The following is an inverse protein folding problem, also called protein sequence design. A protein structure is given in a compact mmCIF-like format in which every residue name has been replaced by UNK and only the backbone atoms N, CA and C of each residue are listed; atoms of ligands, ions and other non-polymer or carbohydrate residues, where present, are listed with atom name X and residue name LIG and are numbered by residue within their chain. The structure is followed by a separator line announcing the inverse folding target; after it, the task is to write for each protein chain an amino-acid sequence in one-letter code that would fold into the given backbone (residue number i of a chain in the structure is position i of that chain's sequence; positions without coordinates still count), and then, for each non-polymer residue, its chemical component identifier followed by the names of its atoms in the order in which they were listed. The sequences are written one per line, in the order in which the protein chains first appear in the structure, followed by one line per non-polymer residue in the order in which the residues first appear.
data_IF_534223678646
#
_entry.id   IF_534223678646
#
_cell.length_a   1.000
_cell.length_b   1.000
_cell.length_c   1.000
_cell.angle_alpha   90.00
_cell.angle_beta   90.00
_cell.angle_gamma   90.00
#
_symmetry.space_group_name_H-M   'P 1'
#
loop_
_entity.id
_entity.type
_entity.pdbx_description
1 polymer ?
#
# COMPACT_ATOMS: atom_id res chain seq x y z
N UNK A 1 -22.63 7.68 11.18
CA UNK A 1 -22.03 6.57 11.60
C UNK A 1 -21.38 5.35 10.33
N UNK A 2 -22.89 5.25 9.78
CA UNK A 2 -22.67 4.35 8.36
C UNK A 2 -21.74 5.01 7.54
N UNK A 3 -21.92 6.04 7.09
CA UNK A 3 -20.52 6.89 5.98
C UNK A 3 -19.57 6.36 6.32
N UNK A 4 -18.74 6.30 7.20
CA UNK A 4 -17.71 6.21 7.54
C UNK A 4 -17.26 4.52 7.78
N UNK A 5 -18.18 3.23 7.49
CA UNK A 5 -18.16 2.24 7.59
C UNK A 5 -18.35 1.88 6.15
N UNK A 6 -19.18 2.51 5.75
CA UNK A 6 -18.93 2.43 3.96
C UNK A 6 -18.12 2.57 3.23
N UNK A 7 -17.28 4.23 3.72
CA UNK A 7 -16.08 4.43 3.95
C UNK A 7 -14.93 3.30 3.63
N UNK A 8 -14.93 2.87 4.89
CA UNK A 8 -13.96 1.55 5.45
C UNK A 8 -13.92 0.75 4.29
N UNK A 9 -15.19 0.18 4.63
CA UNK A 9 -15.84 -0.83 3.16
C UNK A 9 -15.46 -0.83 2.08
N UNK A 10 -15.71 0.59 1.44
CA UNK A 10 -15.75 1.02 0.04
C UNK A 10 -14.17 1.32 -0.24
N UNK A 11 -12.94 1.69 0.80
CA UNK A 11 -11.97 2.15 0.67
C UNK A 11 -11.25 0.44 0.64
N UNK A 12 -10.96 -0.39 1.52
CA UNK A 12 -10.83 -1.74 1.97
C UNK A 12 -10.92 -2.86 0.64
N UNK A 13 -12.18 -2.84 0.23
CA UNK A 13 -13.26 -3.46 -0.57
C UNK A 13 -13.01 -3.20 -2.34
N UNK A 14 -13.20 -1.78 -2.75
CA UNK A 14 -14.01 -1.31 -3.76
C UNK A 14 -13.25 -0.68 -4.26
N UNK A 15 -12.43 0.28 -3.66
CA UNK A 15 -11.38 1.72 -4.39
C UNK A 15 -10.35 0.84 -4.10
N UNK A 16 -9.56 -0.78 -4.25
CA UNK A 16 -8.68 -1.29 -4.00
C UNK A 16 -7.55 -0.48 -5.01
N UNK A 17 -6.62 0.24 -4.10
CA UNK A 17 -5.51 0.90 -5.36
C UNK A 17 -4.81 -0.24 -6.06
N UNK A 18 -4.29 -1.27 -5.17
CA UNK A 18 -3.43 -2.48 -5.72
C UNK A 18 -3.98 -3.21 -7.23
N UNK A 19 -5.26 -2.71 -7.19
CA UNK A 19 -6.59 -4.30 -8.20
C UNK A 19 -6.84 -3.33 -9.49
N UNK A 20 -7.40 -2.10 -9.02
CA UNK A 20 -8.30 -1.69 -10.10
C UNK A 20 -6.91 -0.62 -10.66
N UNK A 21 -6.25 -0.11 -9.82
CA UNK A 21 -5.19 1.40 -10.45
C UNK A 21 -4.06 1.03 -10.50
N UNK A 22 -3.93 -0.49 -10.15
CA UNK A 22 -2.32 -0.80 -10.46
C UNK A 22 -1.06 -0.42 -10.14
N UNK A 23 -1.05 0.23 -8.61
CA UNK A 23 -0.10 0.61 -8.00
C UNK A 23 0.36 -0.43 -7.08
N UNK A 24 2.22 0.02 -6.66
CA UNK A 24 2.60 -0.84 -5.73
C UNK A 24 2.96 -2.29 -6.10
N UNK A 25 3.24 -2.22 -7.21
CA UNK A 25 3.55 -3.87 -7.90
C UNK A 25 4.93 -4.02 -7.36
N UNK A 26 5.85 -2.93 -7.10
CA UNK A 26 7.49 -3.45 -7.52
C UNK A 26 7.28 -4.17 -5.75
N UNK A 27 7.01 -3.60 -4.59
CA UNK A 27 6.98 -4.85 -3.20
C UNK A 27 6.52 -6.04 -4.04
N UNK A 28 5.36 -5.81 -4.51
CA UNK A 28 4.68 -6.98 -4.66
C UNK A 28 4.95 -8.02 -5.37
N UNK A 29 6.05 -7.59 -6.10
CA UNK A 29 6.50 -8.96 -7.17
C UNK A 29 7.75 -9.01 -6.46
N UNK A 30 8.55 -8.65 -5.72
CA UNK A 30 9.93 -8.82 -4.65
C UNK A 30 9.75 -9.63 -3.81
N UNK A 31 8.66 -9.20 -2.48
CA UNK A 31 8.59 -9.58 -1.47
C UNK A 31 7.36 -11.12 -1.42
N UNK A 32 6.77 -10.99 -1.76
CA UNK A 32 5.43 -12.18 -2.12
C UNK A 32 5.75 -13.82 -2.18
N UNK A 33 7.78 -14.13 -2.08
CA UNK A 33 8.10 -15.35 -2.10
C UNK A 33 7.71 -16.34 -0.52
N UNK A 34 7.43 -15.84 0.39
CA UNK A 34 7.25 -16.11 1.52
C UNK A 34 6.38 -15.09 1.87
N UNK A 35 5.16 -16.27 2.80
CA UNK A 35 3.89 -15.57 3.30
C UNK A 35 4.14 -15.13 4.97
N UNK A 36 5.59 -15.36 5.67
CA UNK A 36 6.16 -14.46 6.55
C UNK A 36 6.74 -13.05 6.39
N UNK A 37 7.38 -13.07 5.16
CA UNK A 37 7.63 -11.61 4.97
C UNK A 37 6.74 -10.75 3.88
N UNK A 38 5.58 -11.77 3.36
CA UNK A 38 4.53 -10.69 2.71
C UNK A 38 3.47 -9.89 4.46
N UNK A 39 3.77 -10.62 5.42
CA UNK A 39 2.65 -10.10 6.15
C UNK A 39 3.70 -9.37 6.85
N UNK A 40 4.82 -9.41 7.16
CA UNK A 40 6.15 -8.50 7.92
C UNK A 40 6.27 -6.97 7.06
N UNK A 41 6.41 -7.19 5.40
CA UNK A 41 6.29 -6.21 4.73
C UNK A 41 4.72 -5.29 4.64
N UNK A 42 3.72 -6.34 4.89
CA UNK A 42 2.27 -5.69 4.95
C UNK A 42 1.87 -5.00 5.74
N UNK A 43 2.58 -5.22 7.47
CA UNK A 43 2.32 -4.68 8.60
C UNK A 43 3.29 -3.32 8.20
N UNK A 44 4.16 -3.43 8.01
CA UNK A 44 5.43 -1.79 7.88
C UNK A 44 4.76 -1.09 6.82
N UNK A 45 4.00 -1.61 5.87
CA UNK A 45 3.49 0.09 4.84
C UNK A 45 1.94 0.07 5.56
N UNK A 46 1.45 -0.52 6.63
CA UNK A 46 0.08 0.48 6.96
C UNK A 46 0.67 0.76 8.16
N UNK A 47 1.48 1.08 8.96
CA UNK A 47 1.79 1.69 9.19
C UNK A 47 2.94 3.28 8.86
N UNK A 48 3.25 2.64 8.16
CA UNK A 48 4.12 3.79 6.66
C UNK A 48 2.74 4.80 6.40
N UNK A 49 1.94 3.94 6.16
CA UNK A 49 0.91 4.61 4.65
C UNK A 49 -0.11 5.38 6.00
N UNK A 50 -0.57 4.93 7.13
CA UNK A 50 -1.38 5.78 8.05
C UNK A 50 -0.57 7.37 8.57
N UNK A 51 0.26 6.70 8.87
CA UNK A 51 0.91 7.85 9.16
C UNK A 51 1.28 9.10 8.04
N UNK A 52 2.03 8.57 7.08
CA UNK A 52 2.15 9.15 5.83
C UNK A 52 0.79 9.91 5.21
N UNK A 53 -0.44 9.38 5.46
CA UNK A 53 -1.83 10.20 5.01
C UNK A 53 -1.80 11.17 6.21
N UNK A 54 -1.63 11.11 7.37
CA UNK A 54 -2.45 11.84 8.77
C UNK A 54 -1.41 13.10 8.47
N UNK A 55 -0.05 13.18 7.75
CA UNK A 55 1.05 13.94 7.82
C UNK A 55 0.95 14.66 6.37
N UNK A 56 0.80 13.96 5.56
CA UNK A 56 0.65 14.88 4.45
C UNK A 56 -0.80 15.60 4.50
N UNK A 57 -1.72 15.75 4.87
CA UNK A 57 -3.29 16.15 5.08
C UNK A 57 -2.92 17.57 5.78
N UNK A 58 -1.80 16.99 6.99
CA UNK A 58 -1.56 18.41 7.88
C UNK A 58 -0.69 19.49 6.91
N UNK A 59 0.65 18.88 6.12
CA UNK A 59 1.52 19.81 5.55
C UNK A 59 0.42 20.35 5.08
N UNK A 60 -0.21 19.84 4.16
CA UNK A 60 -1.37 20.43 2.95
C UNK A 60 -2.09 21.51 3.48
N UNK A 61 -2.64 21.04 4.64
CA UNK A 61 -3.67 22.05 5.21
C UNK A 61 -3.18 22.80 5.76
N UNK A 62 -2.04 23.16 6.30
CA UNK A 62 -1.04 24.16 7.24
C UNK A 62 -0.11 24.94 6.37
N UNK A 63 0.31 24.00 5.64
CA UNK A 63 1.61 24.85 4.95
C UNK A 63 1.20 25.37 3.40
N UNK A 64 0.58 24.35 2.68
CA UNK A 64 0.41 24.39 1.20
C UNK A 64 -0.59 25.63 0.74
N UNK A 65 -1.76 25.24 1.02
CA UNK A 65 -2.68 26.27 1.66
C UNK A 65 -2.79 27.81 2.15
N UNK A 66 -2.16 27.95 3.03
CA UNK A 66 -1.89 29.65 3.32
C UNK A 66 -0.38 29.96 2.32
N UNK A 67 0.26 29.35 2.04
CA UNK A 67 1.56 29.86 1.17
C UNK A 67 1.16 29.90 -0.36
N UNK A 68 -0.04 29.18 -1.12
CA UNK A 68 -0.59 29.42 -2.50
C UNK A 68 0.26 28.20 -3.17
N UNK A 69 1.46 27.18 -2.03
CA UNK A 69 2.34 26.69 -3.20
C UNK A 69 2.04 25.29 -3.40
N UNK A 70 0.83 25.15 -4.03
CA UNK A 70 0.11 23.93 -4.65
C UNK A 70 0.97 23.23 -5.75
N UNK A 71 1.91 23.88 -6.03
CA UNK A 71 2.82 23.13 -7.54
C UNK A 71 3.95 22.30 -6.74
N UNK A 72 4.29 22.98 -5.70
CA UNK A 72 5.09 21.37 -5.01
C UNK A 72 4.89 20.25 -4.01
N UNK A 73 3.52 20.15 -4.14
CA UNK A 73 3.18 19.28 -3.38
C UNK A 73 3.36 18.06 -3.65
N UNK A 74 3.48 17.37 -4.84
CA UNK A 74 4.58 16.10 -4.81
C UNK A 74 5.62 15.85 -4.34
N UNK A 75 6.54 17.35 -4.67
CA UNK A 75 7.85 17.50 -3.81
C UNK A 75 7.56 17.19 -2.53
N UNK A 76 6.99 17.96 -1.39
CA UNK A 76 6.48 17.61 -0.16
C UNK A 76 5.89 16.30 0.29
N UNK A 77 5.19 15.82 -0.34
CA UNK A 77 4.32 14.58 0.17
C UNK A 77 5.64 13.25 -0.13
N UNK A 78 6.48 13.40 -1.08
CA UNK A 78 7.65 12.15 -1.27
C UNK A 78 8.89 12.41 0.43
N UNK A 79 9.09 13.93 0.43
CA UNK A 79 9.67 14.09 1.54
C UNK A 79 8.89 13.68 2.83
N UNK A 80 8.06 14.01 3.17
CA UNK A 80 7.17 13.69 4.27
C UNK A 80 7.13 12.54 4.83
N UNK A 81 6.66 11.09 3.29
CA UNK A 81 6.93 9.78 3.23
C UNK A 81 8.50 9.24 3.40
N UNK A 82 9.86 9.74 2.98
CA UNK A 82 10.97 9.88 3.20
C UNK A 82 11.17 9.62 4.82
N UNK A 83 10.62 11.26 5.66
CA UNK A 83 10.66 10.95 6.69
C UNK A 83 10.24 10.06 7.47
N UNK A 84 8.46 9.82 7.04
CA UNK A 84 8.30 8.35 7.97
C UNK A 84 8.60 7.31 7.75
N UNK A 85 9.00 6.72 6.18
CA UNK A 85 9.90 5.48 6.28
C UNK A 85 11.43 5.43 6.90
N UNK A 86 11.54 6.53 7.05
CA UNK A 86 13.17 6.65 7.95
C UNK A 86 13.08 6.23 9.59
N UNK A 87 11.76 7.05 9.96
CA UNK A 87 11.69 6.64 11.31
C UNK A 87 10.86 5.32 11.37
N UNK A 88 10.30 4.78 10.71
CA UNK A 88 9.96 3.66 10.95
C UNK A 88 11.15 2.58 10.67
N UNK A 89 12.15 2.50 9.52
CA UNK A 89 13.48 1.65 9.83
C UNK A 89 14.20 1.51 11.18
N UNK A 90 14.55 3.25 11.47
CA UNK A 90 14.39 2.97 13.04
C UNK A 90 13.90 2.32 14.15
N UNK A 91 12.55 2.36 13.81
CA UNK A 91 11.92 1.13 15.11
C UNK A 91 11.87 0.07 14.58
N UNK A 92 11.28 -0.40 13.37
CA UNK A 92 11.58 -1.83 13.37
C UNK A 92 13.30 -2.25 13.90
N UNK A 93 13.94 -1.71 13.12
CA UNK A 93 15.39 -2.14 13.88
C UNK A 93 15.75 -2.62 15.15
N UNK A 94 14.74 -1.60 16.35
CA UNK A 94 14.55 -1.72 17.56
C UNK A 94 13.34 -2.49 18.11
N UNK A 95 11.99 -2.83 17.88
CA UNK A 95 11.87 -3.83 17.62
C UNK A 95 12.13 -5.14 17.18
N UNK A 96 12.78 -5.49 16.34
CA UNK A 96 12.09 -6.33 15.90
C UNK A 96 13.78 -6.71 14.75
N UNK A 97 15.00 -7.53 15.33
CA UNK A 97 16.30 -7.43 14.51
C UNK A 97 16.21 -8.64 13.51
N UNK A 98 15.17 -9.53 14.00
CA UNK A 98 14.72 -10.40 12.66
C UNK A 98 13.92 -10.16 11.55
N UNK A 99 13.27 -9.86 11.86
CA UNK A 99 12.54 -8.64 10.60
C UNK A 99 13.40 -7.86 9.95
N UNK A 100 13.79 -6.98 10.62
CA UNK A 100 15.05 -5.81 9.59
C UNK A 100 16.11 -6.72 9.13
N UNK A 101 16.82 -7.66 9.47
CA UNK A 101 17.86 -8.75 8.56
C UNK A 101 16.94 -9.46 7.28
N UNK A 102 15.71 -9.38 7.48
CA UNK A 102 14.58 -10.32 6.11
C UNK A 102 14.09 -8.87 5.01
N UNK A 103 14.17 -7.75 5.63
CA UNK A 103 13.17 -6.68 4.99
C UNK A 103 13.94 -5.55 5.05
N UNK A 104 14.96 -5.20 5.84
CA UNK A 104 15.89 -4.26 5.52
C UNK A 104 15.98 -3.45 4.19
N UNK A 105 16.23 -4.65 3.52
CA UNK A 105 16.50 -3.68 1.51
C UNK A 105 15.23 -3.23 1.26
N UNK A 106 13.77 -3.68 1.75
CA UNK A 106 12.47 -3.15 1.32
C UNK A 106 12.56 -2.21 2.04
N UNK A 107 13.02 -1.68 2.77
CA UNK A 107 12.33 -0.27 3.25
C UNK A 107 12.41 0.77 2.93
N UNK A 108 13.61 0.67 2.08
CA UNK A 108 13.93 1.92 1.10
C UNK A 108 12.79 2.10 0.27
N UNK A 109 12.55 0.44 -0.46
CA UNK A 109 11.38 0.34 -1.53
C UNK A 109 10.27 1.06 -0.97
N UNK A 110 9.95 1.34 0.24
CA UNK A 110 8.38 2.04 0.69
C UNK A 110 8.65 3.14 -0.14
N UNK A 111 9.14 4.35 0.36
CA UNK A 111 9.76 5.48 0.15
C UNK A 111 9.31 5.81 -1.53
N UNK A 112 9.47 4.74 -2.55
CA UNK A 112 9.72 5.17 -4.24
C UNK A 112 8.31 3.97 -4.40
N UNK A 113 7.26 3.48 -3.31
CA UNK A 113 5.89 3.09 -3.52
C UNK A 113 5.11 3.71 -4.34
N UNK A 114 4.64 3.88 -5.55
CA UNK A 114 3.47 4.72 -6.21
C UNK A 114 2.34 4.69 -5.20
N UNK A 115 2.10 3.18 -4.68
CA UNK A 115 0.23 3.00 -3.48
C UNK A 115 0.92 4.19 -2.09
N UNK A 116 1.85 4.17 -1.63
CA UNK A 116 1.86 5.31 -1.21
C UNK A 116 1.97 7.02 -0.90
N UNK A 117 2.47 7.26 -2.22
CA UNK A 117 2.30 8.54 -3.05
C UNK A 117 0.89 8.53 -3.72
N UNK A 118 0.27 7.97 -4.19
CA UNK A 118 -1.08 7.72 -4.97
C UNK A 118 -2.44 7.87 -3.74
N UNK A 119 -1.84 7.55 -2.28
CA UNK A 119 -2.79 7.46 -1.72
C UNK A 119 -2.75 8.97 -1.04
N UNK A 120 -1.48 9.27 -0.59
CA UNK A 120 -1.62 10.84 -0.35
C UNK A 120 -2.09 11.59 -0.91
N UNK A 121 -1.69 11.60 -2.26
CA UNK A 121 -2.27 12.75 -3.35
C UNK A 121 -4.06 12.46 -3.36
N UNK A 122 -4.58 11.19 -3.25
CA UNK A 122 -5.75 10.98 -3.57
C UNK A 122 -6.96 11.35 -2.38
N UNK A 123 -6.17 11.16 -1.39
CA UNK A 123 -6.42 11.64 0.20
C UNK A 123 -6.64 13.88 0.47
N UNK A 124 -5.70 14.05 -0.28
CA UNK A 124 -5.72 15.87 -0.58
C UNK A 124 -7.26 16.35 -1.56
N UNK A 125 -6.92 14.97 -2.58
CA UNK A 125 -7.47 16.04 -3.81
C UNK A 125 -8.93 15.72 -3.52
N UNK A 126 -9.36 14.23 -2.19
CA UNK A 126 -10.85 14.34 -1.91
C UNK A 126 -11.13 15.14 -0.69
N UNK A 127 -10.28 16.07 -0.42
CA UNK A 127 -10.78 16.83 1.07
C UNK A 127 -10.91 16.09 2.23
N UNK A 128 -10.62 15.21 2.51
CA UNK A 128 -10.81 14.09 3.47
C UNK A 128 -10.63 15.38 5.12
N UNK A 129 -11.77 15.29 5.85
CA UNK A 129 -11.27 15.48 6.82
C UNK A 129 -9.92 15.02 7.60
N UNK A 130 -9.50 15.19 8.71
CA UNK A 130 -8.17 14.69 9.04
C UNK A 130 -8.47 13.46 9.79
N UNK A 131 -9.74 13.19 10.20
CA UNK A 131 -10.31 11.84 10.62
C UNK A 131 -10.56 10.99 9.49
N UNK A 132 -11.20 11.28 8.47
CA UNK A 132 -11.17 10.91 7.14
C UNK A 132 -10.50 10.34 6.43
N UNK A 133 -9.30 10.82 6.72
CA UNK A 133 -7.74 10.88 6.50
C UNK A 133 -7.01 9.89 6.79
N UNK A 134 -7.05 9.59 8.18
CA UNK A 134 -6.60 8.13 8.32
C UNK A 134 -7.46 7.15 8.56
N UNK A 135 -8.66 7.25 8.51
CA UNK A 135 -9.28 6.42 8.21
C UNK A 135 -9.08 5.47 6.59
N UNK A 136 -8.85 6.75 5.66
CA UNK A 136 -8.78 6.31 4.12
C UNK A 136 -7.27 5.91 4.16
N UNK A 137 -6.32 6.75 4.52
CA UNK A 137 -5.00 5.76 4.45
C UNK A 137 -4.98 4.47 5.55
N UNK A 138 -5.43 4.07 6.23
CA UNK A 138 -5.56 2.57 6.78
C UNK A 138 -6.18 1.91 5.79
N UNK A 139 -7.59 2.00 5.51
CA UNK A 139 -7.99 1.33 4.53
C UNK A 139 -7.58 0.66 3.51
N UNK A 140 -6.79 1.98 3.03
CA UNK A 140 -6.14 1.76 1.97
C UNK A 140 -4.66 0.52 1.89
N UNK A 141 -4.09 0.97 3.32
CA UNK A 141 -2.75 -0.11 3.53
C UNK A 141 -3.47 -1.78 4.13
N UNK A 142 -4.74 -1.73 4.80
CA UNK A 142 -4.88 -2.72 4.67
C UNK A 142 -5.52 -3.39 3.87
N UNK A 143 -6.17 -2.90 2.61
CA UNK A 143 -6.56 -3.32 1.38
C UNK A 143 -4.76 -4.11 0.71
N UNK A 144 -4.32 -3.24 0.87
CA UNK A 144 -2.34 -3.33 0.24
C UNK A 144 -1.87 -4.98 0.84
N UNK A 145 -2.31 -4.56 2.30
CA UNK A 145 -1.56 -6.03 3.21
C UNK A 145 -2.68 -7.50 2.88
N UNK A 146 -3.99 -7.24 2.59
CA UNK A 146 -4.88 -8.49 2.46
C UNK A 146 -4.00 -8.82 0.72
N UNK A 147 -3.86 -8.06 -0.10
CA UNK A 147 -3.70 -8.53 -1.41
C UNK A 147 -2.55 -9.12 -0.95
N UNK A 148 -1.31 -8.40 -0.36
CA UNK A 148 -0.36 -8.99 -0.26
C UNK A 148 -0.16 -10.16 0.27
N UNK A 149 -1.01 -10.14 1.18
CA UNK A 149 -0.82 -12.05 1.55
C UNK A 149 -1.77 -13.01 0.90
N UNK A 150 -2.52 -12.70 0.22
CA UNK A 150 -3.27 -13.38 -0.65
C UNK A 150 -2.22 -14.29 -1.96
N UNK A 151 -1.79 -13.03 -2.33
CA UNK A 151 -0.66 -13.50 -3.52
C UNK A 151 0.11 -14.32 -2.85
N UNK A 152 1.14 -14.04 -1.74
CA UNK A 152 1.81 -14.59 -1.51
C UNK A 152 1.83 -16.21 -0.93
N UNK A 153 0.36 -16.51 -0.71
CA UNK A 153 0.20 -17.74 -0.19
C UNK A 153 -0.40 -18.26 -1.77
N UNK A 154 -1.08 -17.75 -2.66
CA UNK A 154 -1.28 -18.10 -4.22
C UNK A 154 0.53 -18.17 -4.43
N UNK A 155 1.37 -18.05 -4.17
CA UNK A 155 2.84 -17.89 -5.02
C UNK A 155 3.63 -19.39 -4.28
N UNK A 156 3.60 -19.25 -3.04
CA UNK A 156 3.99 -20.55 -2.14
C UNK A 156 2.81 -21.79 -2.86
N UNK A 157 1.56 -21.64 -3.02
CA UNK A 157 1.57 -22.97 -3.11
C UNK A 157 1.43 -23.55 -5.00
N UNK A 158 2.44 -22.61 -6.11
CA UNK A 158 2.74 -22.57 -7.30
C UNK A 158 4.30 -22.72 -7.00
N UNK A 159 4.74 -22.83 -6.13
CA UNK A 159 6.21 -23.22 -6.21
C UNK A 159 6.66 -24.37 -5.68
N UNK A 160 5.20 -25.52 -5.49
CA UNK A 160 5.27 -27.05 -5.12
C UNK A 160 4.60 -27.02 -6.73
N UNK A 161 3.57 -26.35 -7.39
CA UNK A 161 3.16 -27.28 -8.28
C UNK A 161 4.05 -27.15 -9.55
N UNK A 162 3.84 -28.18 -10.75
CA UNK A 162 4.38 -28.51 -12.03
C UNK A 162 3.95 -27.42 -12.72
N UNK A 163 4.96 -26.54 -12.99
CA UNK A 163 4.90 -25.00 -13.92
C UNK A 163 6.10 -25.56 -15.16
N UNK A 164 5.43 -25.31 -16.22
CA UNK A 164 6.80 -25.58 -17.26
C UNK A 164 7.70 -24.66 -17.07
N UNK A 165 8.96 -25.15 -17.54
CA UNK A 165 10.10 -24.46 -17.20
C UNK A 165 10.59 -23.00 -17.50
N UNK A 166 9.91 -22.32 -19.51
CA UNK A 166 9.85 -21.27 -19.15
C UNK A 166 8.77 -20.02 -18.62
N UNK A 167 8.05 -20.40 -17.83
CA UNK A 167 6.85 -19.91 -17.01
C UNK A 167 7.23 -19.62 -15.39
N UNK A 168 7.90 -20.26 -14.78
CA UNK A 168 9.10 -20.10 -13.49
C UNK A 168 9.32 -19.09 -13.46
N UNK A 169 8.80 -18.24 -11.68
CA UNK A 169 9.09 -17.10 -11.69
C UNK A 169 8.55 -16.21 -11.13
N UNK A 170 9.03 -15.23 -12.67
CA UNK A 170 8.66 -13.66 -12.24
C UNK A 170 7.28 -13.82 -13.64
N UNK A 171 7.35 -14.56 -14.65
CA UNK A 171 6.33 -14.68 -15.49
C UNK A 171 4.79 -15.60 -14.92
N UNK A 172 5.16 -16.57 -14.51
CA UNK A 172 4.09 -16.95 -13.97
C UNK A 172 3.20 -15.88 -12.69
N UNK A 173 3.83 -15.59 -11.99
CA UNK A 173 3.75 -14.26 -11.29
C UNK A 173 2.82 -13.17 -11.31
N UNK A 174 3.24 -12.39 -12.90
CA UNK A 174 2.49 -11.84 -13.42
C UNK A 174 0.70 -12.11 -13.98
N UNK A 175 1.24 -13.66 -14.68
CA UNK A 175 -0.18 -14.41 -15.10
C UNK A 175 -1.14 -14.46 -13.80
N UNK A 176 -0.59 -14.87 -12.64
CA UNK A 176 -1.50 -15.10 -11.29
C UNK A 176 -1.61 -13.92 -10.95
N UNK A 177 -1.23 -12.37 -10.85
CA UNK A 177 -1.73 -11.37 -10.87
C UNK A 177 -2.60 -10.83 -11.91
N UNK A 178 -2.61 -11.17 -12.87
CA UNK A 178 -3.35 -11.00 -13.88
C UNK A 178 -4.94 -11.57 -13.58
N UNK A 179 -5.13 -12.95 -13.27
CA UNK A 179 -5.99 -13.51 -12.76
C UNK A 179 -6.48 -13.29 -11.53
N UNK A 180 -6.14 -12.91 -10.31
CA UNK A 180 -6.44 -12.08 -8.67
C UNK A 180 -7.07 -11.00 -9.41
N UNK A 181 -6.21 -9.72 -10.60
CA UNK A 181 -6.78 -8.77 -10.76
C UNK A 181 -8.32 -8.55 -11.42
N UNK A 182 -8.76 -10.02 -12.27
CA UNK A 182 -9.68 -10.19 -12.93
C UNK A 182 -10.67 -10.57 -11.76
N UNK A 183 -10.51 -11.64 -10.89
CA UNK A 183 -11.42 -11.65 -9.64
C UNK A 183 -11.65 -10.79 -8.67
N UNK A 184 -10.98 -9.66 -8.91
CA UNK A 184 -10.92 -8.32 -7.56
C UNK A 184 -11.91 -8.25 -8.60
N UNK A 185 -11.98 -7.64 -9.77
CA UNK A 185 -12.59 -6.62 -10.63
C UNK A 185 -14.19 -7.05 -10.44
N UNK A 186 -14.69 -8.05 -10.66
CA UNK A 186 -16.11 -9.17 -10.02
C UNK A 186 -16.42 -8.22 -8.71
N UNK A 187 -15.70 -7.60 -7.64
CA UNK A 187 -16.02 -6.32 -6.45
C UNK A 187 -16.47 -5.38 -6.64
N UNK A 188 -16.10 -4.68 -8.24
CA UNK A 188 -16.24 -3.31 -8.26
C UNK A 188 -17.61 -2.91 -8.44
N UNK A 189 -18.61 -3.97 -8.54
CA UNK A 189 -20.20 -3.54 -8.52
C UNK A 189 -20.46 -3.63 -7.35
N UNK A 190 -19.94 -4.28 -6.30
CA UNK A 190 -20.64 -3.94 -4.30
C UNK A 190 -20.95 -2.88 -4.12
N UNK A 191 -20.05 -1.46 -4.42
CA UNK A 191 -20.63 -0.17 -3.79
C UNK A 191 -21.13 0.75 -4.92
N UNK A 192 -22.04 0.79 -5.56
CA UNK A 192 -23.00 1.86 -5.90
C UNK A 192 -23.06 2.74 -4.89
N UNK A 193 -22.06 4.09 -4.91
CA UNK A 193 -22.61 5.63 -4.75
C UNK A 193 -23.66 6.30 -5.33
#
# INVERSE_FOLDING_TARGET
MTEYLLLFIGTVLVNNFVLVKFLGLCPFMGVSKKLETAIGMGMATTFVLTLASISSWLVNTYILIPLDLVYLRTLSFILVIAVVVQFTELAVRKTSPSLYRLLGIFLPLITTNCAVLGVALLNVNQSHNFLQSAVYGFGAAAGFSLVMVLFAAIRERLAVANIPAPFRGSSIGLVTAGLMSLAFMGFSGLVKF
#
